data_IF_443445647584
#
_entry.id   IF_443445647584
#
_cell.length_a   1.000
_cell.length_b   1.000
_cell.length_c   1.000
_cell.angle_alpha   90.00
_cell.angle_beta   90.00
_cell.angle_gamma   90.00
#
_symmetry.space_group_name_H-M   'P 1'
#
loop_
_entity.id
_entity.type
_entity.pdbx_description
1 polymer ?
#
# COMPACT_ATOMS: atom_id res chain seq x y z
N UNK A 1 -19.31 -22.05 -8.56
CA UNK A 1 -18.63 -21.12 -9.04
C UNK A 1 -17.46 -20.69 -7.89
N UNK A 2 -16.05 -20.53 -8.61
CA UNK A 2 -14.80 -20.16 -8.03
C UNK A 2 -15.41 -18.73 -7.85
N UNK A 3 -14.92 -18.60 -6.41
CA UNK A 3 -14.76 -16.92 -5.51
C UNK A 3 -13.36 -16.63 -6.14
N UNK A 4 -13.63 -14.90 -6.43
CA UNK A 4 -12.04 -14.38 -6.49
C UNK A 4 -12.48 -12.85 -5.87
N UNK A 5 -11.62 -13.02 -5.10
CA UNK A 5 -11.15 -12.05 -3.97
C UNK A 5 -9.73 -10.76 -4.43
N UNK A 6 -9.96 -9.38 -4.25
CA UNK A 6 -8.86 -8.68 -4.74
C UNK A 6 -8.37 -8.13 -3.08
N UNK A 7 -7.30 -8.85 -2.48
CA UNK A 7 -6.68 -7.82 -1.43
C UNK A 7 -5.79 -6.23 -1.51
N UNK A 8 -6.49 -5.26 -1.09
CA UNK A 8 -5.48 -3.80 -1.48
C UNK A 8 -4.96 -3.82 0.42
N UNK A 9 -3.65 -3.67 -0.22
CA UNK A 9 -2.88 -2.93 1.10
C UNK A 9 -2.28 -1.69 0.96
N UNK A 10 -2.36 -0.67 2.07
CA UNK A 10 -1.49 0.63 0.92
C UNK A 10 -0.34 0.73 1.77
N UNK A 11 0.15 1.41 0.55
CA UNK A 11 1.81 1.33 0.66
C UNK A 11 2.60 2.29 2.03
N UNK A 12 2.78 1.96 2.98
CA UNK A 12 3.47 2.70 4.27
C UNK A 12 2.47 3.75 4.69
N UNK A 13 1.06 2.87 4.82
CA UNK A 13 0.09 4.28 4.92
C UNK A 13 0.29 5.35 5.78
N UNK A 14 0.89 4.90 7.32
CA UNK A 14 0.75 6.43 7.69
C UNK A 14 1.54 7.40 7.02
N UNK A 15 2.64 6.72 6.86
CA UNK A 15 3.98 7.88 5.83
C UNK A 15 4.03 8.28 5.03
N UNK A 16 2.98 7.51 4.34
CA UNK A 16 2.24 7.85 2.92
C UNK A 16 0.99 9.04 3.20
N UNK A 17 0.25 9.09 3.93
CA UNK A 17 -0.58 10.17 4.52
C UNK A 17 0.31 11.41 4.91
N UNK A 18 1.30 11.09 6.12
CA UNK A 18 2.12 12.62 6.25
C UNK A 18 3.03 13.44 5.20
N UNK A 19 3.35 12.30 3.86
CA UNK A 19 4.12 12.79 2.84
C UNK A 19 2.85 13.64 2.26
N UNK A 20 1.41 13.00 1.74
CA UNK A 20 0.67 13.58 1.05
C UNK A 20 0.33 15.20 1.67
N UNK A 21 0.24 15.04 2.58
CA UNK A 21 -0.18 16.45 3.94
C UNK A 21 0.82 17.63 3.37
N UNK A 22 2.36 17.27 3.80
CA UNK A 22 3.05 17.97 3.10
C UNK A 22 3.24 18.45 1.97
N UNK A 23 2.94 17.87 0.49
CA UNK A 23 2.63 18.30 -0.41
C UNK A 23 4.27 17.08 -1.19
N UNK A 24 4.47 16.15 -0.48
CA UNK A 24 5.53 15.88 -1.13
C UNK A 24 5.30 14.23 -1.21
N UNK A 25 6.34 13.58 -2.25
CA UNK A 25 6.09 12.46 -2.84
C UNK A 25 5.67 11.35 -2.46
N UNK A 26 5.51 10.23 -1.96
CA UNK A 26 4.96 9.47 -0.52
C UNK A 26 6.19 8.14 -0.76
N UNK A 27 6.65 8.28 -2.58
CA UNK A 27 7.78 6.72 -3.01
C UNK A 27 8.68 7.90 -2.92
N UNK A 28 9.16 9.07 -2.71
CA UNK A 28 10.49 9.65 -2.95
C UNK A 28 11.20 10.07 -1.76
N UNK A 29 10.37 10.70 -0.56
CA UNK A 29 10.09 11.55 0.63
C UNK A 29 11.25 10.19 1.40
N UNK A 30 11.93 10.98 2.09
CA UNK A 30 12.66 10.31 3.57
C UNK A 30 11.57 10.82 4.48
N UNK A 31 10.63 9.84 5.44
CA UNK A 31 10.11 10.23 6.08
C UNK A 31 9.62 9.19 7.22
N UNK A 32 9.67 9.16 8.33
CA UNK A 32 9.63 8.92 9.54
C UNK A 32 8.25 8.93 10.65
N UNK A 33 7.24 8.06 10.87
CA UNK A 33 6.30 8.78 11.66
C UNK A 33 6.21 7.85 13.05
N UNK A 34 6.55 8.78 13.78
CA UNK A 34 7.28 8.45 15.43
C UNK A 34 6.98 9.57 16.26
N UNK A 35 7.23 9.82 17.31
CA UNK A 35 7.17 10.97 18.17
C UNK A 35 8.36 10.62 19.42
N UNK A 36 9.25 12.00 18.40
CA UNK A 36 10.11 11.48 18.97
C UNK A 36 10.54 12.55 20.47
N UNK A 37 9.64 13.03 20.67
CA UNK A 37 9.40 13.83 22.30
C UNK A 37 9.11 12.90 23.58
N UNK A 38 8.66 11.22 22.95
CA UNK A 38 8.75 10.82 24.21
C UNK A 38 10.18 10.43 24.47
N UNK A 39 10.80 9.41 23.24
CA UNK A 39 12.16 8.91 23.55
C UNK A 39 13.01 8.31 22.44
N UNK A 40 13.85 8.35 21.85
CA UNK A 40 14.57 7.82 20.74
C UNK A 40 14.35 6.21 20.98
N UNK A 41 13.53 5.57 22.27
CA UNK A 41 13.14 4.09 22.38
C UNK A 41 11.83 4.02 21.39
N UNK A 42 11.20 5.34 21.14
CA UNK A 42 9.48 4.94 19.98
C UNK A 42 9.70 4.22 19.47
N UNK A 43 8.76 3.32 18.87
CA UNK A 43 8.37 2.82 17.59
C UNK A 43 8.25 3.54 16.63
N UNK A 44 8.84 3.55 15.54
CA UNK A 44 8.18 4.07 14.20
C UNK A 44 7.14 3.79 13.84
N UNK A 45 5.79 4.02 13.71
CA UNK A 45 4.75 3.19 13.68
C UNK A 45 4.59 3.15 11.89
N UNK A 46 5.18 3.80 11.13
CA UNK A 46 5.79 4.14 9.73
C UNK A 46 6.85 4.43 9.03
N UNK A 47 7.23 4.02 8.12
CA UNK A 47 9.15 4.41 7.32
C UNK A 47 7.96 4.26 5.89
N UNK A 48 8.39 5.62 5.50
CA UNK A 48 8.37 5.79 3.71
C UNK A 48 8.99 4.83 2.86
N UNK A 49 9.05 4.14 1.85
CA UNK A 49 9.50 3.52 0.80
C UNK A 49 11.51 4.15 0.55
N UNK A 50 11.35 4.69 0.68
CA UNK A 50 12.59 5.88 0.56
C UNK A 50 13.46 5.53 1.28
N UNK A 51 13.67 5.67 2.92
CA UNK A 51 14.14 5.34 3.72
C UNK A 51 14.62 3.61 3.74
N UNK A 52 13.40 2.74 3.74
CA UNK A 52 13.40 1.62 3.64
C UNK A 52 14.55 0.86 2.53
N UNK A 53 14.62 1.68 1.21
CA UNK A 53 15.51 0.99 -0.20
C UNK A 53 17.14 1.77 0.89
N UNK A 54 17.25 2.64 1.31
CA UNK A 54 18.92 2.55 2.16
C UNK A 54 19.00 1.46 3.29
N UNK A 55 17.82 1.19 3.64
CA UNK A 55 18.32 -0.25 5.04
C UNK A 55 17.99 0.08 5.84
N UNK A 56 16.73 0.94 6.51
CA UNK A 56 15.80 1.28 6.93
C UNK A 56 14.80 0.25 7.61
N UNK A 57 14.69 -0.37 8.35
CA UNK A 57 13.19 -1.40 8.77
C UNK A 57 12.38 -1.12 8.37
N UNK A 58 10.96 -1.66 8.31
CA UNK A 58 9.69 -1.45 8.57
C UNK A 58 9.51 -1.15 9.44
N UNK A 59 9.25 -1.37 10.62
CA UNK A 59 8.62 -0.97 12.11
C UNK A 59 10.29 -0.45 13.47
N UNK A 60 11.09 0.18 13.00
CA UNK A 60 12.48 0.06 13.91
C UNK A 60 11.83 0.95 15.04
N UNK A 61 12.61 0.97 16.12
CA UNK A 61 12.76 2.01 16.83
C UNK A 61 13.10 3.22 16.40
N UNK A 62 13.34 4.09 17.21
CA UNK A 62 13.81 5.76 16.39
C UNK A 62 14.92 5.96 15.77
N UNK A 63 15.98 5.28 17.14
CA UNK A 63 16.93 5.31 16.92
C UNK A 63 18.03 4.28 16.46
N UNK A 64 16.97 3.16 16.15
CA UNK A 64 17.71 2.01 14.79
C UNK A 64 17.59 2.87 13.62
N UNK A 65 16.43 3.88 13.52
CA UNK A 65 16.30 4.42 12.21
C UNK A 65 17.55 5.24 11.39
N UNK A 66 17.50 6.02 13.02
CA UNK A 66 18.54 6.85 12.93
C UNK A 66 19.86 6.64 12.70
N UNK A 67 20.24 5.50 13.37
CA UNK A 67 21.60 4.81 13.53
C UNK A 67 21.88 4.14 11.48
N UNK A 68 20.52 3.28 11.21
CA UNK A 68 20.95 2.90 9.77
C UNK A 68 20.76 4.11 8.63
N UNK A 69 20.19 5.30 8.89
CA UNK A 69 20.47 6.39 8.08
C UNK A 69 22.21 6.80 8.15
N UNK A 70 22.45 6.62 9.33
CA UNK A 70 23.85 7.33 9.60
C UNK A 70 24.79 6.51 9.11
N UNK A 71 24.69 5.15 9.10
CA UNK A 71 25.28 4.37 8.52
C UNK A 71 25.90 4.47 6.97
N UNK A 72 24.74 4.42 6.39
CA UNK A 72 24.18 4.67 4.86
C UNK A 72 24.91 5.78 4.59
N UNK A 73 25.03 7.34 5.28
CA UNK A 73 26.00 7.91 4.78
C UNK A 73 27.09 7.92 4.99
N UNK A 74 27.73 7.40 6.01
CA UNK A 74 29.39 7.14 6.45
C UNK A 74 29.49 5.98 5.04
N UNK A 75 28.64 5.14 4.60
CA UNK A 75 29.34 4.38 3.67
C UNK A 75 28.97 4.90 1.82
N UNK A 76 28.56 5.68 2.12
CA UNK A 76 28.41 6.33 1.01
C UNK A 76 28.80 8.24 0.63
N UNK A 77 29.05 8.27 1.90
CA UNK A 77 29.85 9.56 1.73
C UNK A 77 29.03 10.71 1.52
N UNK A 78 27.29 10.66 2.09
CA UNK A 78 26.18 11.48 1.49
C UNK A 78 26.08 11.53 2.71
N UNK A 79 24.59 12.69 2.59
CA UNK A 79 23.96 13.28 3.60
C UNK A 79 22.44 12.93 2.97
N UNK A 80 21.54 11.99 3.85
CA UNK A 80 20.11 11.97 3.88
C UNK A 80 19.55 12.60 4.85
N UNK A 81 18.42 13.76 4.22
CA UNK A 81 18.03 14.60 4.92
C UNK A 81 16.44 13.65 4.59
N UNK A 82 15.80 13.91 6.15
CA UNK A 82 14.83 12.88 6.53
C UNK A 82 13.80 13.74 7.46
N UNK A 83 12.60 13.60 7.81
CA UNK A 83 11.60 14.26 8.40
C UNK A 83 10.63 12.68 9.40
N UNK A 84 10.66 13.57 10.45
CA UNK A 84 10.06 12.90 11.60
C UNK A 84 9.17 13.35 11.95
N UNK A 85 7.70 12.90 11.70
CA UNK A 85 6.36 13.13 11.96
C UNK A 85 5.64 12.84 13.10
N UNK A 86 5.30 13.45 13.68
CA UNK A 86 4.07 12.98 14.66
C UNK A 86 2.98 12.37 14.20
N UNK A 87 2.54 11.05 15.34
CA UNK A 87 1.61 10.13 14.27
C UNK A 87 0.32 11.31 14.99
N UNK A 88 -0.76 11.04 13.67
CA UNK A 88 -1.61 12.32 13.83
C UNK A 88 -2.80 10.60 13.34
N UNK A 89 -3.68 9.96 14.60
CA UNK A 89 -4.03 9.04 14.42
C UNK A 89 -5.74 9.02 13.80
N UNK A 90 -6.20 10.11 14.88
CA UNK A 90 -7.68 10.76 13.78
C UNK A 90 -7.83 11.05 12.16
N UNK A 91 -6.45 11.59 11.71
CA UNK A 91 -5.97 11.84 10.35
C UNK A 91 -6.09 10.53 9.35
N UNK A 92 -5.10 9.27 10.34
CA UNK A 92 -5.40 8.09 9.34
C UNK A 92 -6.71 7.78 9.42
N UNK A 93 -7.26 7.85 10.66
CA UNK A 93 -8.55 7.44 10.50
C UNK A 93 -9.85 7.67 9.26
N UNK A 94 -9.79 9.13 9.33
CA UNK A 94 -10.30 9.90 8.43
C UNK A 94 -10.17 9.79 6.54
N UNK A 95 -8.91 9.13 6.35
CA UNK A 95 -8.28 9.74 5.14
C UNK A 95 -8.56 7.83 4.71
N UNK A 96 -8.30 6.92 5.49
CA UNK A 96 -9.18 5.25 5.71
C UNK A 96 -10.45 5.21 4.85
N UNK A 97 -11.26 5.78 5.90
CA UNK A 97 -12.65 6.09 5.97
C UNK A 97 -12.79 6.64 4.25
N UNK A 98 -11.97 7.71 4.44
CA UNK A 98 -12.20 8.40 2.23
C UNK A 98 -11.92 7.44 1.14
N UNK A 99 -11.48 6.51 1.57
CA UNK A 99 -10.50 5.39 0.84
C UNK A 99 -11.53 4.65 0.75
N UNK A 100 -12.41 3.71 2.09
CA UNK A 100 -12.87 3.11 1.91
C UNK A 100 -14.62 3.16 1.22
N UNK A 101 -15.01 4.44 1.23
CA UNK A 101 -15.89 5.17 0.27
C UNK A 101 -15.71 5.31 -1.18
N UNK A 102 -14.38 5.14 -1.68
CA UNK A 102 -14.52 4.65 -2.83
C UNK A 102 -14.21 3.32 -3.70
N UNK A 103 -14.34 2.40 -2.64
CA UNK A 103 -14.58 1.07 -2.93
C UNK A 103 -15.93 0.86 -2.84
N UNK A 104 -16.68 1.54 -2.29
CA UNK A 104 -18.11 1.25 -2.32
C UNK A 104 -18.79 1.80 -3.60
N UNK A 105 -18.00 2.36 -4.46
CA UNK A 105 -18.15 3.10 -6.14
C UNK A 105 -18.49 1.46 -6.58
N UNK A 106 -17.29 0.75 -6.36
CA UNK A 106 -17.47 -0.69 -7.31
C UNK A 106 -18.08 -1.69 -6.58
N UNK A 107 -18.33 -2.08 -5.15
CA UNK A 107 -18.98 -3.21 -4.83
C UNK A 107 -19.70 -2.76 -3.02
N UNK A 108 -20.69 -3.46 -3.32
CA UNK A 108 -21.45 -3.17 -1.70
C UNK A 108 -20.95 -3.69 -0.54
N UNK A 109 -21.01 -2.73 0.43
CA UNK A 109 -20.23 -2.95 1.47
C UNK A 109 -20.15 -4.32 2.23
N UNK A 110 -21.20 -5.18 1.87
CA UNK A 110 -21.08 -6.62 2.96
C UNK A 110 -20.18 -7.70 1.91
N UNK A 111 -19.29 -7.57 0.75
CA UNK A 111 -18.55 -7.92 -0.02
C UNK A 111 -16.99 -7.25 0.62
N UNK A 112 -17.35 -6.41 1.09
CA UNK A 112 -15.87 -5.61 1.66
C UNK A 112 -15.58 -6.13 3.43
N UNK A 113 -14.64 -6.95 3.81
CA UNK A 113 -14.04 -7.15 4.84
C UNK A 113 -12.54 -6.15 4.83
N UNK A 114 -12.90 -5.17 6.02
CA UNK A 114 -11.83 -4.64 6.44
C UNK A 114 -11.62 -4.97 7.64
N UNK A 115 -9.80 -5.28 6.95
CA UNK A 115 -8.75 -6.42 7.98
C UNK A 115 -8.03 -5.59 9.05
N UNK A 116 -7.66 -3.88 8.44
CA UNK A 116 -6.94 -3.12 9.00
C UNK A 116 -7.29 -1.79 8.77
N UNK A 117 -6.93 -0.70 9.03
CA UNK A 117 -6.89 0.73 8.80
C UNK A 117 -6.19 0.61 7.34
N UNK A 118 -5.16 -0.30 6.58
CA UNK A 118 -4.59 -0.17 5.71
C UNK A 118 -4.66 -1.00 4.81
N UNK A 119 -5.81 -1.90 5.40
CA UNK A 119 -5.63 -3.37 4.32
C UNK A 119 -7.32 -3.66 4.34
N UNK A 120 -8.03 -4.06 3.12
CA UNK A 120 -8.75 -5.13 2.99
C UNK A 120 -9.12 -5.70 1.59
N UNK A 121 -10.14 -7.19 2.35
CA UNK A 121 -10.29 -8.19 1.06
C UNK A 121 -12.12 -7.82 0.66
N UNK A 122 -11.88 -7.85 -0.56
CA UNK A 122 -13.52 -7.69 -1.79
C UNK A 122 -13.49 -8.80 -2.42
N UNK A 123 -14.70 -9.33 -1.90
CA UNK A 123 -15.14 -10.43 -3.02
C UNK A 123 -15.35 -9.83 -4.11
N UNK A 124 -15.31 -9.74 -5.47
CA UNK A 124 -15.76 -9.17 -6.45
C UNK A 124 -16.12 -10.16 -7.59
N UNK A 125 -16.37 -11.36 -7.22
CA UNK A 125 -16.89 -12.41 -7.87
C UNK A 125 -18.03 -11.87 -8.72
N UNK A 126 -19.27 -11.64 -8.28
CA UNK A 126 -20.71 -10.93 -8.41
C UNK A 126 -20.24 -9.77 -9.66
N UNK A 127 -19.25 -9.01 -9.80
CA UNK A 127 -19.02 -7.68 -9.63
C UNK A 127 -18.44 -7.85 -11.36
N UNK A 128 -17.44 -8.91 -11.57
CA UNK A 128 -16.31 -9.48 -12.83
C UNK A 128 -17.22 -8.99 -14.27
N UNK A 129 -18.43 -9.66 -14.49
CA UNK A 129 -19.31 -9.37 -15.48
C UNK A 129 -19.13 -7.92 -16.16
N UNK A 130 -19.51 -6.97 -15.46
CA UNK A 130 -18.91 -5.37 -16.31
C UNK A 130 -17.75 -5.33 -16.62
N UNK A 131 -16.83 -6.19 -16.19
CA UNK A 131 -15.43 -5.63 -16.30
C UNK A 131 -14.83 -6.77 -18.20
N UNK A 132 -15.72 -7.74 -17.97
CA UNK A 132 -14.91 -8.71 -19.69
C UNK A 132 -14.93 -7.77 -20.79
N UNK A 133 -15.48 -7.20 -21.04
CA UNK A 133 -15.69 -6.71 -22.27
C UNK A 133 -14.48 -6.28 -22.43
N UNK A 134 -14.17 -4.83 -21.94
CA UNK A 134 -12.95 -4.14 -21.50
C UNK A 134 -12.01 -4.49 -21.25
N UNK A 135 -11.71 -5.99 -20.44
CA UNK A 135 -10.09 -6.63 -20.18
C UNK A 135 -10.26 -7.74 -21.31
N UNK A 136 -11.37 -8.24 -22.25
CA UNK A 136 -10.93 -8.67 -23.20
C UNK A 136 -10.54 -8.14 -24.32
N UNK A 137 -10.85 -6.96 -24.48
CA UNK A 137 -10.47 -5.81 -25.56
C UNK A 137 -9.02 -5.06 -25.80
N UNK A 138 -8.38 -5.50 -23.59
CA UNK A 138 -7.35 -4.61 -23.64
C UNK A 138 -6.19 -6.34 -23.03
N UNK A 139 -6.63 -7.69 -23.51
CA UNK A 139 -6.12 -8.55 -23.40
C UNK A 139 -5.95 -9.27 -21.47
N UNK A 140 -6.16 -8.57 -20.80
CA UNK A 140 -6.28 -8.78 -19.63
C UNK A 140 -7.20 -9.38 -18.80
N UNK A 141 -7.28 -9.68 -17.17
CA UNK A 141 -8.73 -10.49 -16.38
C UNK A 141 -9.43 -9.36 -16.33
N UNK A 142 -10.54 -9.40 -15.78
CA UNK A 142 -11.46 -8.80 -15.67
C UNK A 142 -11.31 -8.31 -13.92
N UNK A 143 -10.70 -9.49 -13.55
CA UNK A 143 -10.52 -8.90 -11.81
C UNK A 143 -9.18 -7.77 -11.40
N UNK A 144 -8.38 -8.29 -12.23
CA UNK A 144 -7.24 -7.35 -12.45
C UNK A 144 -7.32 -5.73 -13.09
N UNK A 145 -8.60 -5.81 -13.96
CA UNK A 145 -8.64 -4.38 -14.74
C UNK A 145 -9.32 -3.66 -13.39
N UNK A 146 -10.49 -4.06 -12.43
CA UNK A 146 -11.12 -3.76 -11.96
C UNK A 146 -10.04 -3.24 -10.75
N UNK A 147 -10.11 -3.76 -10.36
CA UNK A 147 -8.24 -3.69 -9.16
C UNK A 147 -7.34 -2.26 -9.31
N UNK A 148 -6.73 -2.59 -11.05
CA UNK A 148 -6.21 -1.28 -11.12
C UNK A 148 -6.83 0.14 -11.21
N UNK A 149 -8.47 -0.15 -11.02
CA UNK A 149 -9.27 0.97 -11.48
C UNK A 149 -9.42 1.59 -10.10
N UNK A 150 -9.74 0.47 -9.33
CA UNK A 150 -10.31 1.15 -7.93
C UNK A 150 -9.02 1.28 -7.15
N UNK A 151 -7.40 1.01 -7.44
CA UNK A 151 -6.52 1.67 -6.85
C UNK A 151 -5.56 3.46 -7.34
N UNK A 152 -6.06 3.77 -8.81
CA UNK A 152 -6.22 4.20 -9.58
C UNK A 152 -6.83 5.83 -9.06
N UNK A 153 -7.94 4.82 -8.92
CA UNK A 153 -8.90 6.37 -8.15
C UNK A 153 -8.66 6.59 -6.45
N UNK A 154 -8.16 5.57 -5.82
CA UNK A 154 -7.48 5.86 -4.23
C UNK A 154 -6.47 6.82 -4.95
N UNK A 155 -4.96 6.49 -5.90
CA UNK A 155 -4.29 7.12 -5.94
C UNK A 155 -4.26 8.73 -6.40
N UNK A 156 -5.65 9.13 -7.65
CA UNK A 156 -6.36 10.14 -8.14
C UNK A 156 -6.70 11.29 -6.76
N UNK A 157 -7.59 10.53 -6.08
CA UNK A 157 -8.10 10.74 -4.79
C UNK A 157 -7.47 11.01 -3.66
N UNK A 158 -6.67 10.70 -3.34
CA UNK A 158 -5.74 10.92 -2.13
C UNK A 158 -4.47 11.28 -2.36
N UNK A 159 -3.68 10.66 -3.22
CA UNK A 159 -2.25 10.91 -3.74
C UNK A 159 -1.44 9.20 -2.73
N UNK A 160 -2.70 8.41 -2.51
CA UNK A 160 -1.80 7.24 -1.74
C UNK A 160 -1.85 6.52 -2.96
N UNK A 161 -0.34 5.30 -2.59
CA UNK A 161 -0.33 4.27 -2.88
C UNK A 161 -1.11 2.91 -2.97
N UNK A 162 -1.25 1.93 -3.57
CA UNK A 162 -1.31 0.95 -3.04
C UNK A 162 -0.96 0.07 -3.75
N UNK A 163 -1.08 -1.40 -3.04
CA UNK A 163 -0.27 -2.36 -3.57
C UNK A 163 -2.15 -3.60 -3.83
N UNK A 164 -2.36 -4.13 -4.88
CA UNK A 164 -3.46 -5.50 -5.08
C UNK A 164 -2.71 -6.87 -5.06
N UNK A 165 -3.57 -7.70 -4.24
CA UNK A 165 -3.52 -8.74 -4.52
C UNK A 165 -4.46 -9.55 -5.32
N UNK A 166 -4.64 -10.52 -6.09
CA UNK A 166 -6.12 -11.11 -6.27
C UNK A 166 -5.74 -13.19 -6.21
N UNK A 167 -6.86 -13.49 -5.92
CA UNK A 167 -6.87 -14.88 -5.53
C UNK A 167 -7.75 -14.93 -5.20
N UNK A 168 -8.15 -16.94 -5.68
CA UNK A 168 -9.56 -17.16 -5.31
C UNK A 168 -10.13 -17.44 -3.97
N UNK A 169 -8.83 -17.34 -2.49
CA UNK A 169 -9.02 -17.48 -1.46
C UNK A 169 -8.49 -16.04 -0.60
N UNK A 170 -9.63 -16.06 0.11
CA UNK A 170 -10.08 -14.49 0.94
C UNK A 170 -8.70 -14.70 2.43
N UNK A 171 -7.86 -15.61 2.24
CA UNK A 171 -6.40 -16.15 3.54
C UNK A 171 -5.63 -14.99 2.69
N UNK A 172 -5.07 -14.14 3.83
CA UNK A 172 -3.77 -13.55 3.70
C UNK A 172 -2.48 -14.13 3.50
N UNK A 173 -1.82 -14.17 2.22
CA UNK A 173 -0.88 -15.36 1.56
C UNK A 173 0.33 -14.80 3.15
N UNK A 174 0.49 -15.34 3.83
CA UNK A 174 1.64 -15.30 4.73
C UNK A 174 2.83 -16.09 3.90
N UNK A 175 3.39 -15.01 3.18
CA UNK A 175 4.70 -15.66 2.46
C UNK A 175 4.70 -16.20 1.46
N UNK A 176 3.88 -15.43 0.24
CA UNK A 176 4.22 -15.63 -1.03
C UNK A 176 4.13 -14.99 -2.40
N UNK A 177 4.58 -14.43 -2.36
CA UNK A 177 4.83 -13.36 -3.57
C UNK A 177 3.23 -13.05 -4.48
N UNK A 178 2.56 -11.63 -4.12
CA UNK A 178 1.56 -11.56 -4.50
C UNK A 178 1.79 -11.02 -5.39
N UNK A 179 1.54 -10.74 -6.86
CA UNK A 179 1.12 -10.08 -7.81
C UNK A 179 0.99 -8.75 -7.26
N UNK A 180 2.48 -7.89 -7.27
CA UNK A 180 2.52 -6.89 -7.17
C UNK A 180 1.97 -5.61 -8.37
N UNK A 181 0.97 -4.59 -8.59
CA UNK A 181 0.34 -3.88 -9.56
C UNK A 181 1.00 -2.55 -8.13
N UNK A 182 1.92 -2.12 -8.72
CA UNK A 182 2.18 -0.50 -8.07
C UNK A 182 1.76 0.49 -9.08
N UNK A 183 1.04 1.48 -8.61
CA UNK A 183 1.00 2.84 -9.60
C UNK A 183 1.87 3.71 -9.16
N UNK A 184 2.87 4.50 -9.87
CA UNK A 184 3.52 5.22 -9.56
C UNK A 184 2.91 6.50 -10.89
N UNK A 185 3.05 7.71 -11.07
CA UNK A 185 2.69 8.67 -11.63
C UNK A 185 3.16 8.51 -13.10
N UNK A 186 2.05 8.07 -13.80
CA UNK A 186 2.26 7.39 -14.78
C UNK A 186 2.87 6.56 -15.96
N UNK A 187 3.32 5.86 -14.94
CA UNK A 187 3.52 4.29 -15.44
C UNK A 187 3.62 2.99 -14.63
N UNK A 188 3.13 2.20 -15.29
CA UNK A 188 2.57 0.35 -15.04
C UNK A 188 3.59 -0.29 -14.90
N UNK A 189 3.81 -0.28 -13.85
CA UNK A 189 5.52 -1.49 -13.76
C UNK A 189 4.76 -2.60 -13.17
N UNK A 190 4.25 -3.55 -14.19
CA UNK A 190 4.11 -5.66 -14.10
C UNK A 190 5.12 -5.73 -13.57
N UNK A 191 4.96 -6.87 -12.30
CA UNK A 191 5.41 -8.02 -11.74
C UNK A 191 4.75 -8.81 -12.12
N UNK A 192 4.52 -10.01 -13.08
CA UNK A 192 3.67 -10.84 -13.09
C UNK A 192 4.45 -11.95 -12.30
N UNK A 193 3.60 -12.68 -10.85
CA UNK A 193 4.23 -13.49 -10.48
C UNK A 193 2.90 -14.51 -10.62
N UNK A 194 2.51 -15.36 -11.78
CA UNK A 194 1.79 -16.82 -11.23
C UNK A 194 1.62 -17.75 -10.56
N UNK A 195 1.05 -17.30 -9.94
CA UNK A 195 0.43 -18.23 -8.25
C UNK A 195 -0.11 -19.72 -8.96
N UNK A 196 1.04 -20.79 -9.32
CA UNK A 196 0.81 -22.09 -9.40
C UNK A 196 0.52 -22.98 -8.26
N UNK A 197 -0.56 -23.04 -7.56
CA UNK A 197 -1.05 -23.64 -6.83
C UNK A 197 -1.03 -25.31 -7.42
N UNK A 198 -0.10 -25.83 -6.58
CA UNK A 198 -0.08 -27.09 -6.43
C UNK A 198 -0.37 -27.40 -4.88
N UNK A 199 -1.50 -27.78 -4.67
CA UNK A 199 -1.87 -28.92 -3.20
C UNK A 199 -1.95 -30.22 -3.85
N UNK A 200 -1.23 -31.21 -2.78
CA UNK A 200 -1.53 -32.46 -2.96
C UNK A 200 -1.82 -32.42 -1.46
#
# INVERSE_FOLDING_TARGET
MERTYICIDLKSYYASVECVYRGLDPLKANLLVADESRSDQTICLAVSPSPKAIGVPSRPRLFEAKQAIRQYEALHHTRVEYIIAVPRMAEYERISAKIYSIYLRYVAPEDIHVYSIDECFIDVTGYLHAYRKDAAASGTNPAHLMAITMIRDVLKETGITATVGIGTNAVKPRHRRLSRVMTHRGHLSFVASTCLTHVT
#
